data_IF_631352050637
#
_entry.id   IF_631352050637
#
_cell.length_a   1.000
_cell.length_b   1.000
_cell.length_c   1.000
_cell.angle_alpha   90.00
_cell.angle_beta   90.00
_cell.angle_gamma   90.00
#
_symmetry.space_group_name_H-M   'P 1'
#
loop_
_entity.id
_entity.type
_entity.pdbx_description
1 polymer ?
#
# COMPACT_ATOMS: atom_id res chain seq x y z
N UNK A 1 -11.28 7.82 7.69
CA UNK A 1 -10.60 8.63 8.21
C UNK A 1 -11.75 9.34 9.02
N UNK A 2 -12.17 9.85 10.14
CA UNK A 2 -12.98 10.11 10.52
C UNK A 2 -12.92 11.47 11.55
N UNK A 3 -14.22 12.11 12.13
CA UNK A 3 -13.32 13.30 12.80
C UNK A 3 -12.04 13.11 13.84
N UNK A 4 -11.79 12.59 14.30
CA UNK A 4 -10.60 11.90 14.75
C UNK A 4 -9.83 12.22 14.54
N UNK A 5 -9.50 12.58 13.43
CA UNK A 5 -8.35 12.43 12.51
C UNK A 5 -7.65 13.53 11.96
N UNK A 6 -6.73 13.69 12.12
CA UNK A 6 -6.08 15.53 12.22
C UNK A 6 -5.69 15.32 10.85
N UNK A 7 -6.24 16.02 9.82
CA UNK A 7 -5.62 15.55 8.56
C UNK A 7 -4.81 17.22 8.01
N UNK A 8 -5.06 17.99 8.86
CA UNK A 8 -3.61 19.29 8.74
C UNK A 8 -2.28 18.48 8.97
N UNK A 9 -2.05 17.96 10.32
CA UNK A 9 -1.00 17.57 10.97
C UNK A 9 -1.13 16.53 9.85
N UNK A 10 -1.57 15.23 9.22
CA UNK A 10 -1.43 13.83 8.63
C UNK A 10 -0.13 15.05 7.12
N UNK A 11 -1.10 16.04 6.25
CA UNK A 11 -0.82 16.58 5.45
C UNK A 11 1.04 17.70 5.45
N UNK A 12 0.50 18.10 6.93
CA UNK A 12 2.47 18.69 7.52
C UNK A 12 3.26 17.22 7.05
N UNK A 13 2.58 16.20 8.40
CA UNK A 13 3.98 15.10 8.47
C UNK A 13 4.20 14.26 6.94
N UNK A 14 3.25 14.52 5.84
CA UNK A 14 3.56 14.12 4.68
C UNK A 14 4.80 14.93 3.56
N UNK A 15 4.30 16.51 3.70
CA UNK A 15 5.60 17.00 3.30
C UNK A 15 6.51 16.95 3.87
N UNK A 16 7.07 17.00 5.22
CA UNK A 16 8.32 16.74 6.22
C UNK A 16 9.00 15.34 5.68
N UNK A 17 8.30 14.48 5.35
CA UNK A 17 8.79 12.81 5.56
C UNK A 17 9.05 12.95 3.53
N UNK A 18 8.41 13.62 2.91
CA UNK A 18 8.92 13.88 1.13
C UNK A 18 10.44 14.61 1.29
N UNK A 19 10.34 15.81 2.63
CA UNK A 19 11.37 16.56 1.81
C UNK A 19 12.38 15.98 2.53
N UNK A 20 12.03 15.04 4.07
CA UNK A 20 13.39 14.26 4.49
C UNK A 20 14.18 13.39 3.38
N UNK A 21 13.10 12.43 2.93
CA UNK A 21 13.45 11.73 1.68
C UNK A 21 14.23 11.70 0.82
N UNK A 22 14.14 13.60 0.22
CA UNK A 22 15.09 13.96 -0.93
C UNK A 22 16.13 14.78 -0.07
N UNK A 23 16.75 14.82 0.90
CA UNK A 23 17.52 15.36 1.54
C UNK A 23 18.45 14.87 1.54
N UNK A 24 17.89 13.25 2.73
CA UNK A 24 18.97 12.18 2.72
C UNK A 24 19.26 11.47 1.55
N UNK A 25 19.25 11.64 0.31
CA UNK A 25 18.90 10.98 -1.21
C UNK A 25 19.12 9.55 -0.94
N UNK A 26 18.09 9.17 0.06
CA UNK A 26 17.39 7.66 0.19
C UNK A 26 17.16 7.34 -0.94
N UNK A 27 17.19 8.20 -2.16
CA UNK A 27 16.58 7.48 -4.08
C UNK A 27 17.97 5.85 -3.91
N UNK A 28 16.68 4.92 -3.43
CA UNK A 28 16.64 3.95 -4.04
C UNK A 28 17.31 3.77 -5.75
N UNK A 29 18.16 3.45 -6.16
CA UNK A 29 18.64 3.69 -7.53
C UNK A 29 17.61 3.55 -8.63
N UNK A 30 16.54 2.88 -8.40
CA UNK A 30 15.62 2.25 -9.24
C UNK A 30 13.95 2.81 -9.83
N UNK A 31 13.72 3.97 -8.55
CA UNK A 31 12.62 4.69 -8.98
C UNK A 31 12.59 6.12 -8.61
N UNK A 32 11.91 6.57 -10.05
CA UNK A 32 11.80 8.43 -9.54
C UNK A 32 11.05 8.72 -8.77
N UNK A 33 10.62 10.00 -7.94
CA UNK A 33 9.69 10.76 -7.96
C UNK A 33 9.18 10.89 -8.45
N UNK A 34 7.91 10.83 -8.83
CA UNK A 34 6.79 11.27 -9.87
C UNK A 34 6.42 12.44 -9.80
N UNK A 35 6.30 13.82 -8.96
CA UNK A 35 6.37 15.07 -8.92
C UNK A 35 7.34 15.63 -9.70
N UNK A 36 8.60 14.86 -9.51
CA UNK A 36 10.17 15.27 -10.40
C UNK A 36 10.21 14.68 -11.38
N UNK A 37 9.58 13.82 -11.97
CA UNK A 37 9.71 12.98 -12.89
C UNK A 37 9.72 13.77 -14.38
N UNK A 38 10.82 14.00 -15.16
CA UNK A 38 10.82 14.56 -16.32
C UNK A 38 9.85 13.62 -17.72
N UNK A 39 8.59 13.30 -18.15
CA UNK A 39 7.87 12.40 -18.61
C UNK A 39 8.10 12.33 -20.23
N UNK A 40 9.13 13.60 -20.67
CA UNK A 40 9.12 13.58 -22.00
C UNK A 40 10.74 12.40 -22.50
N UNK A 41 11.26 12.35 -21.22
CA UNK A 41 12.49 11.09 -21.03
C UNK A 41 11.63 9.42 -21.26
N UNK A 42 10.57 9.45 -21.38
CA UNK A 42 9.75 8.01 -21.68
C UNK A 42 8.80 8.04 -22.61
N UNK A 43 8.98 6.62 -23.47
CA UNK A 43 8.59 5.75 -24.06
C UNK A 43 7.29 5.03 -23.53
N UNK A 44 6.34 5.03 -24.70
CA UNK A 44 5.21 4.08 -24.60
C UNK A 44 5.41 3.10 -25.45
N UNK A 45 5.77 2.05 -25.12
CA UNK A 45 6.00 0.78 -25.40
C UNK A 45 5.34 -0.51 -25.70
N UNK A 46 5.11 -1.30 -26.67
CA UNK A 46 3.97 -2.53 -26.65
C UNK A 46 4.71 -3.53 -26.02
N UNK A 47 4.39 -4.13 -25.01
CA UNK A 47 4.95 -5.57 -23.79
C UNK A 47 3.79 -6.67 -24.52
N UNK A 48 4.62 -7.72 -24.31
CA UNK A 48 3.83 -8.83 -25.24
C UNK A 48 3.15 -9.42 -24.27
N UNK A 49 3.47 -9.94 -22.69
CA UNK A 49 3.33 -10.78 -21.77
C UNK A 49 2.76 -10.02 -20.39
N UNK A 50 1.82 -10.10 -20.07
CA UNK A 50 0.41 -9.93 -21.05
C UNK A 50 0.26 -8.46 -21.87
N UNK A 51 -0.19 -8.80 -23.07
CA UNK A 51 -0.31 -7.70 -24.26
C UNK A 51 -1.04 -6.29 -23.42
N UNK A 52 -0.10 -5.39 -23.46
CA UNK A 52 -0.58 -4.54 -23.27
C UNK A 52 0.75 -2.79 -23.56
N UNK A 53 0.44 -1.86 -23.07
CA UNK A 53 1.52 -0.70 -23.56
C UNK A 53 1.67 -0.31 -22.09
N UNK A 54 3.40 -0.10 -22.07
CA UNK A 54 3.73 0.31 -20.89
C UNK A 54 4.35 1.60 -20.99
N UNK A 55 4.39 2.75 -20.25
CA UNK A 55 5.85 3.95 -19.64
C UNK A 55 7.18 2.92 -19.63
N UNK A 56 7.72 2.83 -20.31
CA UNK A 56 9.37 2.37 -19.99
C UNK A 56 10.08 3.66 -20.54
N UNK A 57 11.50 3.11 -20.30
CA UNK A 57 12.96 4.15 -20.30
C UNK A 57 13.24 3.29 -21.41
N UNK A 58 13.51 4.71 -22.45
CA UNK A 58 14.44 3.71 -23.40
C UNK A 58 15.90 3.27 -23.52
N UNK A 59 15.07 1.71 -24.01
CA UNK A 59 16.92 1.20 -24.16
C UNK A 59 18.16 2.54 -24.69
N UNK A 60 19.28 2.15 -23.37
CA UNK A 60 20.76 2.61 -22.91
C UNK A 60 21.45 1.89 -24.31
N UNK A 61 21.93 2.81 -24.82
CA UNK A 61 23.04 2.73 -26.34
C UNK A 61 23.50 0.55 -26.25
N UNK A 62 23.37 -0.39 -26.48
CA UNK A 62 23.85 -1.53 -26.15
C UNK A 62 23.15 -2.51 -25.70
N UNK A 63 21.94 -2.20 -25.05
CA UNK A 63 20.68 -3.00 -24.78
C UNK A 63 18.83 -2.92 -25.68
N UNK A 64 18.79 -4.36 -25.63
CA UNK A 64 17.62 -4.46 -26.70
C UNK A 64 16.37 -4.55 -26.12
N UNK A 65 16.18 -4.37 -24.96
CA UNK A 65 14.46 -4.39 -23.62
C UNK A 65 14.62 -2.89 -22.87
N UNK A 66 13.50 -2.52 -23.36
CA UNK A 66 13.79 -1.20 -22.35
C UNK A 66 12.90 -1.52 -21.35
N UNK A 67 13.57 -0.95 -19.92
CA UNK A 67 12.87 -1.23 -19.06
C UNK A 67 11.49 -0.64 -18.09
N UNK A 68 10.37 -1.10 -17.62
CA UNK A 68 9.39 -0.18 -16.99
C UNK A 68 9.95 0.93 -16.03
N UNK A 69 9.23 1.62 -16.31
CA UNK A 69 9.17 3.00 -15.74
C UNK A 69 8.80 2.86 -14.26
N UNK A 70 9.43 3.05 -13.16
CA UNK A 70 8.72 2.93 -11.95
C UNK A 70 8.46 4.02 -11.32
N UNK A 71 7.88 4.74 -10.68
CA UNK A 71 7.66 6.43 -10.16
C UNK A 71 7.55 5.64 -8.18
N UNK A 72 7.88 6.97 -7.46
CA UNK A 72 7.19 6.87 -6.13
C UNK A 72 6.32 7.91 -5.98
N UNK A 73 5.53 7.62 -5.13
CA UNK A 73 4.62 8.60 -4.67
C UNK A 73 4.11 8.89 -3.37
N UNK A 74 3.90 9.41 -2.54
CA UNK A 74 3.74 9.45 -1.13
C UNK A 74 2.82 10.14 -0.80
N UNK A 75 1.64 9.70 -0.17
CA UNK A 75 0.10 9.78 0.10
C UNK A 75 0.00 9.20 1.87
N UNK A 76 -1.68 9.43 1.85
CA UNK A 76 -2.23 8.87 3.03
C UNK A 76 -3.33 7.98 2.35
N UNK A 77 -3.30 6.72 2.78
CA UNK A 77 -3.99 6.02 2.34
C UNK A 77 -5.80 5.91 2.98
N UNK A 78 -6.34 6.23 1.87
CA UNK A 78 -7.94 6.76 2.16
C UNK A 78 -9.02 5.70 2.29
N UNK A 79 -8.41 4.78 1.00
CA UNK A 79 -9.49 3.40 0.60
C UNK A 79 -8.27 2.21 0.41
N UNK A 80 -8.64 1.11 0.86
CA UNK A 80 -7.87 -0.42 0.80
C UNK A 80 -8.57 -1.62 0.46
N UNK A 81 -8.09 -2.20 -0.69
CA UNK A 81 -8.37 -3.89 -0.89
C UNK A 81 -7.64 -4.20 -1.23
N UNK A 82 -7.03 -4.84 0.58
CA UNK A 82 -5.60 -5.55 0.14
C UNK A 82 -5.45 -7.09 1.23
N UNK A 83 -5.11 -7.55 0.80
CA UNK A 83 -4.41 -9.43 1.20
C UNK A 83 -4.12 -9.50 2.83
N UNK A 84 -4.46 -10.16 3.73
CA UNK A 84 -5.49 -11.29 2.86
C UNK A 84 -6.99 -11.64 2.94
N UNK A 85 -7.77 -11.80 1.81
CA UNK A 85 -9.12 -12.26 1.19
C UNK A 85 -9.34 -13.36 2.11
N UNK A 86 -10.81 -12.65 3.11
CA UNK A 86 -10.94 -14.04 4.12
C UNK A 86 -12.36 -14.56 3.07
N UNK A 87 -12.20 -15.39 3.53
CA UNK A 87 -13.36 -16.76 3.57
C UNK A 87 -14.81 -16.80 2.70
N UNK A 88 -15.39 -15.37 3.44
CA UNK A 88 -16.75 -15.05 3.47
C UNK A 88 -17.10 -14.37 1.87
N UNK A 89 -15.41 -13.05 2.22
CA UNK A 89 -15.82 -12.73 0.65
C UNK A 89 -15.03 -13.44 -0.64
N UNK A 90 -14.71 -14.70 -0.31
CA UNK A 90 -14.62 -15.88 -1.48
C UNK A 90 -15.80 -16.77 -1.72
N UNK A 91 -16.74 -17.27 -0.43
CA UNK A 91 -17.92 -17.92 -0.98
C UNK A 91 -18.84 -16.71 -2.02
N UNK A 92 -18.83 -15.66 -2.08
CA UNK A 92 -19.44 -14.58 -3.09
C UNK A 92 -18.89 -14.63 -4.46
N UNK A 93 -17.30 -15.00 -4.61
CA UNK A 93 -16.64 -14.61 -5.37
C UNK A 93 -17.00 -15.96 -6.76
N UNK A 94 -17.69 -15.54 -8.25
CA UNK A 94 -18.12 -16.70 -8.81
C UNK A 94 -16.59 -16.88 -9.55
N UNK A 95 -16.63 -18.04 -10.43
CA UNK A 95 -15.83 -18.35 -11.54
C UNK A 95 -15.57 -16.93 -12.35
N UNK A 96 -16.63 -16.44 -12.69
CA UNK A 96 -16.60 -15.04 -13.58
C UNK A 96 -15.97 -13.94 -12.67
N UNK A 97 -15.98 -14.19 -11.88
CA UNK A 97 -15.39 -12.36 -11.20
C UNK A 97 -13.83 -12.79 -10.48
N UNK A 98 -13.27 -14.03 -10.70
CA UNK A 98 -11.79 -14.19 -10.35
C UNK A 98 -11.01 -13.62 -11.25
N UNK A 99 -11.07 -13.17 -12.26
CA UNK A 99 -10.45 -12.60 -13.03
C UNK A 99 -9.64 -11.04 -12.93
N UNK A 100 -11.17 -10.42 -12.30
CA UNK A 100 -11.55 -9.26 -11.90
C UNK A 100 -10.53 -8.80 -10.01
N UNK A 101 -10.48 -9.81 -9.69
CA UNK A 101 -9.60 -9.72 -8.39
C UNK A 101 -8.65 -9.00 -8.45
N UNK A 102 -8.01 -7.95 -7.32
CA UNK A 102 -6.96 -7.09 -7.16
C UNK A 102 -6.65 -6.69 -6.32
N UNK A 103 -5.63 -6.39 -5.80
CA UNK A 103 -4.99 -5.64 -4.73
C UNK A 103 -4.86 -4.08 -5.09
N UNK A 104 -5.98 -3.18 -4.34
CA UNK A 104 -6.01 -2.15 -4.63
C UNK A 104 -5.55 -0.90 -3.17
N UNK A 105 -5.18 -0.29 -3.42
CA UNK A 105 -4.88 1.97 -2.49
C UNK A 105 -4.89 2.53 -3.13
N UNK A 106 -6.02 3.54 -2.49
CA UNK A 106 -6.38 4.82 -2.95
C UNK A 106 -6.14 5.86 -2.00
N UNK A 107 -4.56 6.55 -2.36
CA UNK A 107 -3.92 7.90 -1.09
C UNK A 107 -4.28 9.25 -1.58
N UNK A 108 -4.26 10.28 -1.23
CA UNK A 108 -4.99 11.39 -1.15
C UNK A 108 -3.15 11.91 -0.48
N UNK A 109 -3.00 13.19 -0.97
CA UNK A 109 -1.90 14.23 -0.72
C UNK A 109 -2.65 15.28 0.37
N UNK A 110 -4.24 15.57 0.68
CA UNK A 110 -4.53 16.63 1.59
C UNK A 110 -4.10 17.74 0.79
N UNK A 111 -4.00 17.91 -0.64
CA UNK A 111 -3.84 19.55 -1.21
C UNK A 111 -1.92 19.40 -0.82
N UNK A 112 -1.58 18.88 -0.40
CA UNK A 112 -0.10 18.87 -0.57
C UNK A 112 0.24 19.28 -2.06
N UNK A 113 1.68 20.31 -1.84
CA UNK A 113 2.01 20.94 -3.59
C UNK A 113 2.72 19.85 -4.02
N UNK A 114 3.50 18.98 -3.78
CA UNK A 114 4.38 18.06 -4.01
C UNK A 114 2.94 16.29 -4.63
N UNK A 115 1.80 16.29 -4.01
CA UNK A 115 1.33 15.51 -4.55
C UNK A 115 0.52 15.67 -5.68
N UNK A 116 -0.22 17.12 -5.74
CA UNK A 116 -0.50 18.12 -6.83
C UNK A 116 0.62 18.32 -7.90
N UNK A 117 1.85 17.76 -7.74
CA UNK A 117 2.46 18.04 -8.71
C UNK A 117 2.81 16.67 -9.30
N UNK A 118 2.66 15.83 -8.71
CA UNK A 118 2.60 14.31 -8.89
C UNK A 118 1.20 13.84 -9.83
N UNK A 119 0.11 14.70 -9.60
CA UNK A 119 -1.14 14.73 -9.96
C UNK A 119 -0.91 15.03 -11.52
N UNK A 120 -0.45 16.13 -11.60
CA UNK A 120 -0.18 16.97 -12.83
C UNK A 120 0.88 16.25 -13.90
N UNK A 121 2.19 15.50 -13.26
CA UNK A 121 3.01 14.72 -13.89
C UNK A 121 2.07 13.31 -14.32
N UNK A 122 0.91 12.75 -13.78
CA UNK A 122 0.34 11.23 -14.29
C UNK A 122 -0.53 12.07 -15.87
N UNK A 123 -0.91 13.84 -15.75
CA UNK A 123 -1.99 14.26 -16.88
C UNK A 123 -0.93 14.24 -17.33
N UNK A 124 0.12 14.54 -17.76
CA UNK A 124 1.59 14.99 -18.88
C UNK A 124 1.53 13.16 -18.94
N UNK A 125 1.76 12.14 -18.00
CA UNK A 125 1.86 10.82 -18.66
C UNK A 125 0.78 10.24 -19.70
N UNK A 126 -0.91 10.53 -19.32
CA UNK A 126 -2.12 10.55 -20.11
C UNK A 126 -1.71 10.57 -21.59
N UNK A 127 -0.91 12.40 -21.70
CA UNK A 127 -1.10 13.20 -23.22
C UNK A 127 0.17 12.43 -23.60
N UNK A 128 1.74 11.11 -22.93
CA UNK A 128 2.05 10.88 -23.45
C UNK A 128 1.59 9.33 -24.48
N UNK A 129 0.84 8.32 -23.37
CA UNK A 129 0.01 7.38 -23.93
C UNK A 129 -1.60 8.12 -25.18
N UNK A 130 -2.21 9.59 -24.88
CA UNK A 130 -2.73 9.69 -25.98
C UNK A 130 -2.44 9.65 -27.55
N UNK A 131 -0.82 10.42 -27.54
CA UNK A 131 0.16 10.87 -28.54
C UNK A 131 0.43 9.31 -29.32
N UNK A 132 0.45 8.01 -28.73
CA UNK A 132 1.38 7.22 -28.84
C UNK A 132 0.08 5.86 -29.37
N UNK A 133 -1.16 6.62 -29.94
CA UNK A 133 -2.03 5.70 -30.34
C UNK A 133 -3.09 6.75 -31.32
N UNK A 134 -3.85 5.96 -31.99
CA UNK A 134 -4.89 6.79 -33.23
C UNK A 134 -5.77 7.64 -32.41
N UNK A 135 -6.26 9.27 -32.76
CA UNK A 135 -7.01 9.84 -32.40
C UNK A 135 -8.23 9.04 -31.52
N UNK A 136 -9.08 9.78 -30.49
CA UNK A 136 -9.85 9.05 -29.98
C UNK A 136 -10.12 7.81 -29.49
N UNK A 137 -8.76 6.86 -29.17
CA UNK A 137 -8.39 5.40 -28.80
C UNK A 137 -8.38 5.61 -27.18
N UNK A 138 -7.66 6.56 -27.24
CA UNK A 138 -7.13 6.49 -25.27
C UNK A 138 -8.25 7.45 -24.45
N UNK A 139 -8.92 6.43 -23.51
CA UNK A 139 -9.83 6.67 -22.51
C UNK A 139 -9.13 8.06 -21.54
N UNK A 140 -10.17 9.02 -21.58
CA UNK A 140 -9.49 9.99 -20.42
C UNK A 140 -9.04 9.50 -19.38
N UNK A 141 -7.95 10.02 -18.39
CA UNK A 141 -7.93 9.77 -17.03
C UNK A 141 -8.12 11.02 -16.41
N UNK A 142 -8.72 10.88 -15.34
CA UNK A 142 -9.45 11.96 -14.30
C UNK A 142 -8.46 11.16 -12.95
N UNK A 143 -8.34 11.44 -12.56
CA UNK A 143 -7.78 11.58 -10.44
C UNK A 143 -9.27 11.40 -9.94
N UNK A 144 -9.36 10.61 -8.87
CA UNK A 144 -10.19 10.01 -8.00
C UNK A 144 -10.11 11.23 -6.71
N UNK A 145 -11.58 11.38 -6.38
CA UNK A 145 -11.79 12.38 -5.07
C UNK A 145 -11.74 12.02 -3.42
N UNK A 146 -11.29 12.36 -3.11
CA UNK A 146 -11.30 12.07 -1.18
C UNK A 146 -11.89 13.50 -0.73
N UNK A 147 -13.09 13.65 -0.04
CA UNK A 147 -13.77 14.91 0.50
C UNK A 147 -13.48 15.81 -0.19
N UNK A 148 -13.22 16.34 -1.70
CA UNK A 148 -13.09 17.00 -2.57
C UNK A 148 -11.86 17.58 -3.10
N UNK A 149 -10.86 16.36 -2.38
CA UNK A 149 -9.39 16.82 -2.74
C UNK A 149 -8.97 15.51 -3.42
N UNK A 150 -8.31 15.65 -4.44
CA UNK A 150 -7.72 15.03 -5.22
C UNK A 150 -6.95 13.75 -4.84
N UNK A 151 -7.03 12.65 -5.20
CA UNK A 151 -6.76 11.23 -4.73
C UNK A 151 -6.17 10.00 -6.01
N UNK A 152 -5.11 9.51 -5.63
CA UNK A 152 -4.54 8.74 -6.71
C UNK A 152 -5.48 7.41 -6.55
N UNK A 153 -5.79 6.40 -7.57
CA UNK A 153 -6.17 4.82 -7.66
C UNK A 153 -5.14 4.39 -7.90
N UNK A 154 -4.60 3.17 -6.83
CA UNK A 154 -3.64 2.38 -7.73
C UNK A 154 -4.22 0.91 -7.38
N UNK A 155 -3.84 -0.29 -8.36
CA UNK A 155 -3.92 -1.80 -8.17
C UNK A 155 -3.30 -2.62 -8.92
N UNK A 156 -2.80 -3.68 -8.67
CA UNK A 156 -2.55 -4.34 -9.11
C UNK A 156 -3.56 -5.72 -8.96
N UNK A 157 -3.83 -6.87 -10.56
CA UNK A 157 -4.47 -7.43 -10.15
C UNK A 157 -3.31 -8.92 -9.74
N UNK A 158 -4.42 -10.11 -8.91
CA UNK A 158 -4.16 -10.90 -8.50
C UNK A 158 -3.43 -12.04 -9.62
N UNK A 159 -4.27 -12.08 -11.00
CA UNK A 159 -4.33 -13.28 -11.68
C UNK A 159 -4.21 -12.38 -13.04
N UNK A 160 -3.50 -13.41 -14.37
CA UNK A 160 -3.27 -13.01 -15.35
C UNK A 160 -3.99 -14.08 -16.43
N UNK A 161 -4.78 -13.79 -17.25
CA UNK A 161 -5.03 -15.19 -17.73
C UNK A 161 -4.21 -15.88 -18.64
N UNK A 162 -3.98 -17.30 -18.22
CA UNK A 162 -2.63 -18.27 -18.47
C UNK A 162 -2.59 -18.30 -20.33
N UNK A 163 -3.62 -18.18 -21.44
CA UNK A 163 -3.35 -17.34 -22.51
C UNK A 163 -2.32 -16.32 -23.18
N UNK A 164 -2.60 -15.36 -22.36
CA UNK A 164 -1.79 -14.28 -22.44
C UNK A 164 -0.12 -14.16 -22.29
N UNK A 165 -0.02 -15.22 -21.46
CA UNK A 165 1.23 -15.25 -20.74
C UNK A 165 1.80 -16.91 -20.67
N UNK A 166 1.94 -17.48 -21.87
CA UNK A 166 2.34 -19.20 -22.10
C UNK A 166 3.70 -19.20 -21.63
N UNK A 167 4.55 -18.29 -21.48
CA UNK A 167 6.23 -18.74 -20.76
C UNK A 167 6.32 -18.29 -19.98
N UNK A 168 5.14 -17.75 -19.08
CA UNK A 168 5.36 -17.00 -17.38
C UNK A 168 5.23 -18.07 -16.27
N UNK A 169 6.55 -17.84 -15.86
CA UNK A 169 6.48 -18.74 -14.38
C UNK A 169 5.54 -18.40 -13.28
N UNK A 170 4.81 -19.54 -13.02
CA UNK A 170 3.92 -18.91 -11.30
C UNK A 170 4.38 -18.19 -10.59
N UNK A 171 4.57 -17.39 -10.06
CA UNK A 171 4.65 -16.88 -8.97
C UNK A 171 3.87 -17.40 -7.66
N UNK A 172 4.48 -17.72 -6.80
CA UNK A 172 3.85 -18.46 -5.76
C UNK A 172 3.28 -17.08 -4.96
N UNK A 173 2.03 -17.00 -3.87
CA UNK A 173 2.10 -16.29 -3.24
C UNK A 173 2.51 -16.18 -1.48
N UNK A 174 2.91 -15.67 -1.34
CA UNK A 174 3.41 -15.17 0.27
C UNK A 174 2.61 -15.24 1.28
N UNK A 175 3.30 -16.19 2.57
CA UNK A 175 2.31 -16.82 3.41
C UNK A 175 1.76 -15.46 4.10
N UNK A 176 2.05 -14.56 4.18
CA UNK A 176 1.27 -13.09 4.81
C UNK A 176 0.24 -12.82 4.02
N UNK A 177 0.46 -12.69 2.94
CA UNK A 177 -0.22 -12.56 1.68
C UNK A 177 -1.71 -13.38 1.73
N UNK A 178 -1.43 -14.49 1.75
CA UNK A 178 -2.55 -15.88 1.76
C UNK A 178 -2.35 -16.75 2.81
N UNK A 179 -2.48 -16.50 3.87
CA UNK A 179 -2.35 -17.10 4.93
C UNK A 179 -3.02 -18.73 4.86
N UNK A 180 -4.07 -18.70 4.46
CA UNK A 180 -4.99 -19.57 4.33
C UNK A 180 -5.46 -20.33 2.44
N UNK A 181 -4.44 -20.12 1.89
CA UNK A 181 -4.19 -20.50 0.83
C UNK A 181 -5.58 -20.05 -0.02
N UNK A 182 -6.15 -19.13 -0.03
CA UNK A 182 -7.07 -18.96 -0.50
C UNK A 182 -7.11 -18.08 -1.87
N UNK A 183 -5.77 -17.58 -2.26
CA UNK A 183 -5.62 -16.49 -3.55
C UNK A 183 -5.22 -18.02 -4.38
N UNK A 184 -4.37 -18.77 -3.68
CA UNK A 184 -3.51 -20.06 -4.19
C UNK A 184 -4.66 -20.95 -4.87
N UNK A 185 -5.17 -21.04 -3.92
CA UNK A 185 -6.95 -22.40 -4.59
C UNK A 185 -7.87 -21.62 -5.78
N UNK A 186 -7.52 -20.41 -6.03
CA UNK A 186 -8.16 -19.70 -6.81
C UNK A 186 -7.03 -20.27 -8.71
N UNK A 187 -6.12 -20.19 -8.55
CA UNK A 187 -5.48 -20.34 -9.56
C UNK A 187 -6.03 -21.51 -10.01
N UNK A 188 -6.30 -21.35 -11.25
CA UNK A 188 -6.42 -23.45 -12.36
C UNK A 188 -5.82 -22.95 -13.34
N UNK A 189 -6.19 -23.70 -14.87
CA UNK A 189 -5.64 -23.54 -16.05
C UNK A 189 -5.39 -22.45 -16.66
N UNK A 190 -6.86 -21.65 -16.58
CA UNK A 190 -7.26 -20.35 -17.02
C UNK A 190 -6.46 -18.95 -15.85
N UNK A 191 -6.15 -19.18 -15.18
CA UNK A 191 -5.80 -18.07 -13.87
C UNK A 191 -4.46 -18.05 -13.63
N UNK A 192 -3.28 -17.64 -13.45
CA UNK A 192 -2.18 -17.62 -13.04
C UNK A 192 -1.69 -15.90 -12.67
N UNK A 193 -0.70 -17.02 -11.02
CA UNK A 193 -0.04 -15.30 -10.47
C UNK A 193 1.33 -15.27 -10.93
N UNK A 194 1.80 -14.34 -11.72
CA UNK A 194 2.91 -14.23 -12.18
C UNK A 194 3.75 -12.55 -11.78
N UNK A 195 4.95 -12.50 -11.64
CA UNK A 195 5.71 -11.27 -10.96
C UNK A 195 5.07 -10.04 -11.17
N UNK A 196 4.34 -9.73 -12.83
CA UNK A 196 3.94 -8.85 -13.06
C UNK A 196 2.89 -8.70 -12.27
N UNK A 197 1.93 -9.25 -11.11
CA UNK A 197 1.10 -9.44 -10.58
C UNK A 197 1.61 -9.70 -8.89
N UNK A 198 2.74 -9.73 -8.61
CA UNK A 198 3.31 -9.36 -7.29
C UNK A 198 3.26 -7.94 -6.93
N UNK A 199 3.07 -7.88 -5.72
CA UNK A 199 3.20 -6.78 -4.78
C UNK A 199 4.17 -6.64 -3.66
N UNK A 200 5.13 -5.55 -3.30
CA UNK A 200 5.85 -5.91 -2.23
C UNK A 200 5.10 -4.75 -0.75
N UNK A 201 5.52 -5.22 0.10
CA UNK A 201 4.31 -4.73 1.06
C UNK A 201 5.93 -4.63 2.39
N UNK A 202 6.41 -3.22 2.51
CA UNK A 202 7.13 -2.65 3.02
C UNK A 202 7.20 -2.44 4.51
N UNK A 203 7.55 -2.60 5.55
CA UNK A 203 7.24 -1.73 6.87
C UNK A 203 8.64 -1.68 7.80
N UNK A 204 8.09 -1.35 9.40
CA UNK A 204 9.18 -1.19 9.87
C UNK A 204 9.14 -2.15 10.84
N UNK A 205 10.31 -3.26 10.45
CA UNK A 205 10.76 -4.51 11.16
C UNK A 205 11.62 -4.38 12.50
N UNK A 206 11.58 -4.65 13.61
CA UNK A 206 12.75 -4.87 14.60
C UNK A 206 13.39 -6.28 14.43
N UNK A 207 14.70 -6.41 14.30
CA UNK A 207 15.75 -7.28 14.12
C UNK A 207 16.27 -7.09 15.14
N UNK A 208 17.07 -8.28 16.12
CA UNK A 208 17.94 -7.89 17.32
C UNK A 208 17.49 -6.49 18.23
N UNK A 209 16.58 -5.78 18.50
CA UNK A 209 16.01 -4.98 18.69
C UNK A 209 16.46 -3.63 18.10
N UNK A 210 16.98 -3.33 16.53
CA UNK A 210 17.51 -2.43 15.64
C UNK A 210 16.21 -2.23 14.79
N UNK A 211 15.25 -0.96 14.50
CA UNK A 211 14.38 -0.89 13.99
C UNK A 211 15.08 -0.69 12.30
N UNK A 212 14.67 -1.90 11.13
CA UNK A 212 15.08 -1.72 9.57
C UNK A 212 13.64 -1.85 8.88
N UNK A 213 14.03 -1.54 7.90
CA UNK A 213 13.03 -1.49 7.00
C UNK A 213 12.78 -2.82 6.39
N UNK A 214 12.06 -3.53 6.37
CA UNK A 214 11.53 -5.19 5.62
C UNK A 214 10.58 -5.58 5.54
N UNK A 215 10.23 -7.02 4.67
CA UNK A 215 8.83 -7.34 4.61
C UNK A 215 7.54 -7.75 5.75
N UNK A 216 6.35 -6.74 5.76
CA UNK A 216 5.27 -7.03 6.82
C UNK A 216 4.62 -7.79 5.94
N UNK A 217 3.34 -7.75 6.87
CA UNK A 217 1.91 -8.35 5.66
C UNK A 217 1.04 -7.36 5.29
N UNK A 218 0.13 -7.82 4.24
CA UNK A 218 -0.88 -6.43 3.76
C UNK A 218 -1.47 -5.87 4.63
N UNK A 219 -1.71 -7.21 5.54
CA UNK A 219 -3.04 -6.57 6.74
C UNK A 219 -2.27 -5.63 7.68
N UNK A 220 -1.13 -5.15 7.70
CA UNK A 220 -0.77 -4.08 8.52
C UNK A 220 -0.90 -3.04 8.21
N UNK A 221 -1.62 -2.33 7.14
CA UNK A 221 -1.72 -1.26 6.76
C UNK A 221 -3.14 -1.08 6.74
N UNK A 222 -3.69 0.63 7.08
CA UNK A 222 -4.67 1.04 7.59
C UNK A 222 -5.54 2.43 6.86
N UNK A 223 -6.29 2.26 6.76
CA UNK A 223 -6.70 4.40 6.31
C UNK A 223 -6.66 5.18 7.43
N UNK A 224 -5.72 6.06 6.94
CA UNK A 224 -4.70 6.86 7.72
C UNK A 224 -3.43 7.00 7.72
N UNK A 225 -2.82 6.00 6.99
CA UNK A 225 -1.03 5.70 7.31
C UNK A 225 -0.86 6.52 6.10
N UNK A 226 0.65 7.03 6.45
CA UNK A 226 1.15 7.38 5.21
C UNK A 226 2.21 6.60 4.60
N UNK A 227 2.29 6.47 3.70
CA UNK A 227 2.82 5.49 2.84
C UNK A 227 3.49 6.06 1.34
N UNK A 228 4.60 5.37 1.00
CA UNK A 228 5.04 5.34 -0.20
C UNK A 228 4.60 4.52 -1.18
N UNK A 229 4.13 4.78 -2.30
CA UNK A 229 3.46 3.94 -2.85
C UNK A 229 4.79 3.68 -4.52
N UNK A 230 5.21 2.29 -5.08
CA UNK A 230 6.00 2.34 -6.03
C UNK A 230 4.70 1.45 -7.44
N UNK A 231 4.66 2.71 -8.00
CA UNK A 231 3.89 2.79 -9.31
C UNK A 231 4.46 2.46 -10.76
N UNK A 232 3.43 2.15 -11.72
CA UNK A 232 3.97 1.92 -12.68
C UNK A 232 2.87 1.89 -13.86
N UNK A 233 3.03 2.93 -15.11
CA UNK A 233 1.41 3.37 -15.69
C UNK A 233 1.76 2.18 -17.07
N UNK A 234 0.26 1.50 -17.41
CA UNK A 234 0.22 0.80 -18.00
C UNK A 234 -1.07 0.79 -18.39
N UNK A 235 -1.25 0.73 -20.14
CA UNK A 235 -2.58 1.07 -20.96
C UNK A 235 -2.92 -0.31 -21.37
N UNK A 236 -4.48 -0.83 -21.51
CA UNK A 236 -5.00 -1.93 -21.71
C UNK A 236 -6.19 -1.63 -22.28
N UNK A 237 -6.12 -2.79 -23.44
CA UNK A 237 -7.24 -2.77 -24.20
C UNK A 237 -8.74 -2.86 -23.58
N UNK A 238 -10.14 -1.98 -23.56
CA UNK A 238 -11.25 -2.56 -23.07
C UNK A 238 -12.21 -2.54 -24.08
N UNK A 239 -13.46 -3.20 -23.32
CA UNK A 239 -14.49 -3.82 -24.47
C UNK A 239 -14.84 -2.76 -25.32
N UNK A 240 -14.82 -1.86 -25.17
CA UNK A 240 -15.49 -0.87 -26.55
C UNK A 240 -14.47 -0.42 -27.34
N UNK A 241 -13.12 -1.13 -27.61
CA UNK A 241 -12.07 -1.17 -28.86
C UNK A 241 -11.33 0.10 -28.41
N UNK A 242 -11.82 1.04 -27.06
CA UNK A 242 -10.81 1.75 -26.43
C UNK A 242 -9.42 1.78 -25.46
N UNK A 243 -8.37 2.19 -25.52
CA UNK A 243 -7.48 1.77 -24.37
C UNK A 243 -7.31 2.45 -23.14
N UNK A 244 -7.22 2.16 -22.11
CA UNK A 244 -7.34 2.79 -20.41
C UNK A 244 -5.90 2.58 -20.00
N UNK A 245 -5.60 4.09 -19.96
CA UNK A 245 -4.23 4.04 -19.13
C UNK A 245 -4.53 3.84 -17.27
N UNK A 246 -3.72 2.79 -16.48
CA UNK A 246 -3.82 2.74 -15.18
C UNK A 246 -2.54 3.04 -14.69
N UNK A 247 -2.61 3.20 -13.31
CA UNK A 247 -1.76 2.90 -12.06
C UNK A 247 -1.17 1.78 -11.59
N UNK A 248 -0.79 0.85 -11.96
CA UNK A 248 -0.16 -0.11 -11.50
C UNK A 248 0.88 0.02 -10.20
N UNK A 249 -0.10 -1.05 -9.10
CA UNK A 249 0.75 -0.62 -7.87
C UNK A 249 1.75 -1.70 -7.95
N UNK A 250 2.75 -1.35 -7.50
CA UNK A 250 4.31 -2.53 -7.37
C UNK A 250 4.08 -2.18 -6.05
N UNK A 251 4.80 -1.67 -5.29
CA UNK A 251 4.99 -2.05 -4.26
C UNK A 251 4.18 -0.60 -3.06
N UNK A 252 3.98 -1.24 -1.59
CA UNK A 252 3.84 0.08 -0.38
C UNK A 252 4.43 0.02 0.36
N UNK A 253 5.10 0.78 0.48
CA UNK A 253 6.19 0.73 1.96
C UNK A 253 5.42 1.54 3.20
N UNK A 254 5.74 1.44 4.46
CA UNK A 254 4.92 2.08 5.28
C UNK A 254 6.23 3.22 5.77
N UNK A 255 5.12 4.58 5.86
CA UNK A 255 6.26 5.60 6.19
C UNK A 255 5.65 5.91 7.79
N UNK A 256 4.54 6.46 7.60
CA UNK A 256 4.60 6.52 9.32
C UNK A 256 3.02 6.40 9.94
N UNK A 257 2.57 6.24 10.61
CA UNK A 257 1.20 5.26 10.93
C UNK A 257 0.50 6.34 12.28
N UNK A 258 1.44 7.29 13.25
CA UNK A 258 1.32 8.43 14.30
C UNK A 258 0.18 9.21 14.30
N UNK A 259 -0.60 9.40 13.21
CA UNK A 259 -1.96 10.24 12.91
C UNK A 259 -2.81 9.75 13.42
N UNK A 260 -2.54 8.25 12.55
CA UNK A 260 -3.46 6.92 12.31
C UNK A 260 -3.82 6.71 13.97
N UNK A 261 -2.98 6.44 14.49
CA UNK A 261 -2.78 5.72 16.30
C UNK A 261 -2.98 6.46 16.97
N UNK A 262 -2.90 8.05 16.83
CA UNK A 262 -3.10 8.66 17.54
C UNK A 262 -5.34 9.23 17.64
N UNK A 263 -5.69 9.58 16.62
CA UNK A 263 -6.84 9.37 16.11
C UNK A 263 -7.52 8.04 16.42
N UNK A 264 -7.19 6.79 16.69
CA UNK A 264 -7.38 5.50 17.02
C UNK A 264 -7.67 5.60 19.07
N UNK A 265 -6.93 6.15 19.33
CA UNK A 265 -6.33 6.38 20.55
C UNK A 265 -7.72 7.22 21.18
N UNK A 266 -7.98 8.66 20.48
CA UNK A 266 -9.07 9.29 20.67
C UNK A 266 -9.99 9.18 20.61
N UNK A 267 -10.55 8.24 19.61
CA UNK A 267 -12.04 7.29 19.09
C UNK A 267 -12.31 6.10 20.19
N UNK A 268 -11.00 5.62 20.59
CA UNK A 268 -11.12 5.04 21.89
C UNK A 268 -11.79 5.72 23.43
N UNK A 269 -11.29 6.48 23.40
CA UNK A 269 -11.19 7.32 24.79
C UNK A 269 -12.78 8.37 24.80
N UNK A 270 -13.15 8.54 23.45
CA UNK A 270 -14.34 9.03 23.43
C UNK A 270 -15.67 8.03 23.52
N UNK A 271 -15.23 6.88 23.19
CA UNK A 271 -16.29 5.76 23.72
C UNK A 271 -16.59 5.79 25.70
N UNK A 272 -15.11 6.33 26.10
CA UNK A 272 -15.23 6.26 27.70
C UNK A 272 -16.70 6.38 28.15
N UNK A 273 -17.67 5.28 28.79
CA UNK A 273 -19.00 5.95 29.27
C UNK A 273 -18.49 5.60 30.41
N UNK A 274 -18.69 6.72 31.45
CA UNK A 274 -18.80 6.96 32.93
C UNK A 274 -19.43 5.36 33.75
N UNK A 275 -18.83 4.30 33.52
CA UNK A 275 -19.51 3.27 34.37
C UNK A 275 -19.85 3.32 35.54
N UNK A 276 -20.97 3.78 35.02
CA UNK A 276 -21.93 3.50 36.46
C UNK A 276 -21.34 2.64 37.50
N UNK A 277 -20.91 2.46 38.54
CA UNK A 277 -20.42 1.64 39.21
C UNK A 277 -21.25 0.74 39.16
N UNK A 278 -20.94 -0.55 38.67
CA UNK A 278 -21.85 -2.41 38.78
C UNK A 278 -21.05 -3.25 39.74
N UNK A 279 -21.97 -3.42 41.07
CA UNK A 279 -21.12 -4.08 42.00
C UNK A 279 -20.74 -5.21 41.70
N UNK A 280 -20.63 -5.61 40.34
CA UNK A 280 -20.28 -7.15 40.16
C UNK A 280 -18.80 -7.31 39.43
N UNK A 281 -17.95 -6.60 40.43
CA UNK A 281 -16.54 -6.84 40.25
C UNK A 281 -16.06 -8.24 40.73
N UNK A 282 -15.96 -9.24 39.81
CA UNK A 282 -15.25 -10.21 39.92
C UNK A 282 -13.81 -10.04 40.09
N UNK A 283 -13.29 -9.86 41.41
CA UNK A 283 -12.08 -10.11 41.95
C UNK A 283 -11.44 -11.13 41.31
N UNK A 284 -9.82 -10.09 40.98
CA UNK A 284 -8.99 -10.80 40.44
C UNK A 284 -8.27 -11.59 41.65
N UNK A 285 -7.93 -12.99 40.82
CA UNK A 285 -6.60 -13.74 41.81
C UNK A 285 -5.68 -12.83 42.65
N UNK A 286 -5.53 -12.57 43.55
CA UNK A 286 -4.17 -12.02 43.58
C UNK A 286 -2.72 -12.88 43.18
N UNK A 287 -1.96 -11.74 42.51
CA UNK A 287 -1.16 -12.90 41.40
C UNK A 287 0.09 -13.35 42.60
N UNK A 288 0.04 -12.68 43.82
CA UNK A 288 0.87 -13.16 44.52
C UNK A 288 0.31 -13.67 45.68
N UNK A 289 0.71 -14.64 46.58
CA UNK A 289 0.45 -15.35 47.51
C UNK A 289 0.42 -14.13 48.85
N UNK A 290 0.00 -14.27 49.83
CA UNK A 290 0.27 -13.51 51.45
C UNK A 290 1.00 -14.22 51.66
N UNK A 291 1.97 -15.15 51.55
CA UNK A 291 3.85 -15.73 51.81
C UNK A 291 4.34 -14.82 51.21
N UNK A 292 3.84 -14.91 50.23
CA UNK A 292 5.24 -13.95 49.48
C UNK A 292 5.27 -12.37 49.82
N UNK A 293 4.23 -11.79 49.85
CA UNK A 293 3.96 -10.65 50.61
C UNK A 293 4.60 -10.86 51.76
N UNK A 294 4.29 -11.68 52.65
CA UNK A 294 4.70 -11.62 54.31
C UNK A 294 6.40 -12.35 54.47
N UNK A 295 6.56 -12.46 53.13
CA UNK A 295 8.38 -13.54 52.81
C UNK A 295 9.06 -11.74 52.50
N UNK A 296 8.28 -10.83 51.56
CA UNK A 296 8.93 -9.36 51.24
C UNK A 296 8.88 -8.75 52.33
N UNK A 297 8.02 -8.39 52.96
CA UNK A 297 7.74 -7.88 54.16
C UNK A 297 8.90 -8.06 55.45
N UNK A 298 9.03 -8.75 55.82
CA UNK A 298 10.61 -9.80 56.59
C UNK A 298 11.77 -9.35 55.92
N UNK A 299 11.89 -9.30 54.51
CA UNK A 299 12.98 -9.33 53.65
C UNK A 299 13.28 -7.74 53.78
N UNK A 300 12.35 -6.71 54.05
CA UNK A 300 12.75 -5.16 53.70
C UNK A 300 12.99 -5.08 55.12
N UNK A 301 12.49 -5.19 56.08
CA UNK A 301 12.52 -5.32 57.82
C UNK A 301 13.63 -5.68 58.04
N UNK A 302 14.56 -6.19 57.76
CA UNK A 302 15.68 -7.46 57.53
C UNK A 302 17.10 -5.37 57.22
N UNK A 303 16.77 -4.72 56.37
CA UNK A 303 17.50 -4.20 55.45
C UNK A 303 17.24 -2.76 56.55
N UNK A 304 17.16 -2.51 57.67
CA UNK A 304 16.61 -0.97 58.44
C UNK A 304 16.70 -1.52 59.27
N UNK A 305 18.17 -2.40 60.29
CA UNK A 305 18.78 -2.44 61.16
C UNK A 305 20.21 -2.81 60.87
N UNK A 306 21.01 -1.54 60.47
CA UNK A 306 22.77 -1.38 61.29
C UNK A 306 22.72 -0.28 61.29
N UNK A 307 23.11 0.69 61.98
CA UNK A 307 23.81 1.71 62.35
C UNK A 307 24.97 1.85 61.65
#
# INVERSE_FOLDING_TARGET
>A
MDEFYDMNKAGNLLEEHVQAIETQGLSSSVAIQLANADVDTYQVLPFGQPPCWRLAIPPSDGSTEADQAIFRVQGIITDKNLPPIGRQSVARTSHRTRPHLRQAVTITGLQTPVFTAAIEAIEKIQLAFVNAFPADMVDQWQPSFFKDVYALDTHSRYFTKTHLVPNQEKCPFDHATDPEGILASMQDETLIHIADNHVDYLGPISIAGEKRMGTIGPATFRVGDIVELSISFAAFPSANGKVKMMAVLRSIRMIDNSCRNTASILQMRSRYRPLKPSYNLTKRKAMYSDEEVKNIERGVSKLRMEP
#
